data_IF_779937602482
#
_entry.id   IF_779937602482
#
_cell.length_a   1.000
_cell.length_b   1.000
_cell.length_c   1.000
_cell.angle_alpha   90.00
_cell.angle_beta   90.00
_cell.angle_gamma   90.00
#
_symmetry.space_group_name_H-M   'P 1'
#
loop_
_entity.id
_entity.type
_entity.pdbx_description
1 polymer ?
#
# COMPACT_ATOMS: atom_id res chain seq x y z
N UNK A 1 36.18 19.49 -41.43
CA UNK A 1 36.76 19.68 -40.10
C UNK A 1 36.91 18.13 -39.74
N UNK A 2 37.71 17.82 -38.24
CA UNK A 2 37.52 16.22 -38.02
C UNK A 2 36.40 15.82 -37.98
N UNK A 3 36.39 14.48 -38.51
CA UNK A 3 34.80 14.00 -37.74
C UNK A 3 33.86 14.30 -39.09
N UNK A 4 33.97 15.33 -40.08
CA UNK A 4 32.41 15.00 -41.10
C UNK A 4 32.78 14.49 -42.07
N UNK A 5 31.64 13.92 -42.87
CA UNK A 5 31.87 13.40 -44.08
C UNK A 5 31.50 13.81 -45.51
N UNK A 6 31.99 14.12 -46.17
CA UNK A 6 31.66 14.43 -47.61
C UNK A 6 30.55 13.99 -48.32
N UNK A 7 29.11 14.54 -48.57
CA UNK A 7 28.29 13.99 -49.57
C UNK A 7 28.57 13.72 -50.79
N UNK A 8 27.84 12.90 -51.91
CA UNK A 8 27.61 12.75 -53.29
C UNK A 8 27.41 14.45 -53.26
N UNK A 9 26.81 14.88 -52.97
CA UNK A 9 26.39 16.70 -53.56
C UNK A 9 27.60 18.03 -53.32
N UNK A 10 28.60 17.46 -52.35
CA UNK A 10 29.71 18.22 -52.32
C UNK A 10 29.68 18.74 -50.84
N UNK A 11 28.84 18.10 -49.83
CA UNK A 11 28.46 18.97 -48.39
C UNK A 11 29.39 18.33 -47.59
N UNK A 12 29.36 19.48 -46.55
CA UNK A 12 29.93 18.09 -45.18
C UNK A 12 29.41 18.10 -44.34
N UNK A 13 28.88 16.99 -44.01
CA UNK A 13 28.00 17.22 -42.97
C UNK A 13 28.43 15.77 -41.50
N UNK A 14 27.61 15.97 -40.69
CA UNK A 14 28.34 15.22 -39.66
C UNK A 14 27.42 14.18 -39.34
N UNK A 15 28.18 12.62 -39.19
CA UNK A 15 27.68 11.21 -39.37
C UNK A 15 26.15 11.30 -38.47
N UNK A 16 25.56 10.17 -38.69
CA UNK A 16 24.49 10.27 -37.88
C UNK A 16 24.49 10.29 -36.60
N UNK A 17 23.90 10.54 -35.17
CA UNK A 17 23.90 10.88 -34.29
C UNK A 17 25.12 11.95 -33.74
N UNK A 18 25.58 12.53 -34.25
CA UNK A 18 26.49 13.49 -34.54
C UNK A 18 26.16 14.73 -34.69
N UNK A 19 26.10 16.05 -33.94
CA UNK A 19 25.91 17.36 -34.46
C UNK A 19 27.57 18.10 -34.23
N UNK A 20 27.31 19.46 -35.15
CA UNK A 20 28.70 20.29 -35.24
C UNK A 20 28.76 21.06 -33.80
N UNK A 21 29.55 20.71 -33.05
CA UNK A 21 30.02 21.53 -32.13
C UNK A 21 30.92 22.16 -32.21
N UNK A 22 31.58 23.62 -32.03
CA UNK A 22 32.42 23.94 -32.50
C UNK A 22 32.91 23.56 -33.64
N UNK A 23 34.52 22.84 -33.48
CA UNK A 23 34.68 22.56 -34.88
C UNK A 23 34.75 20.86 -35.30
N UNK A 24 34.36 19.99 -34.30
CA UNK A 24 34.04 18.79 -34.52
C UNK A 24 32.68 18.01 -34.11
N UNK A 25 32.84 17.15 -34.95
CA UNK A 25 31.40 16.34 -34.78
C UNK A 25 31.28 15.99 -33.44
N UNK A 26 30.40 16.02 -32.38
CA UNK A 26 30.19 15.63 -31.11
C UNK A 26 29.01 14.45 -31.17
N UNK A 27 29.04 13.33 -30.37
CA UNK A 27 27.37 12.59 -30.13
C UNK A 27 26.73 13.37 -29.86
N UNK A 28 25.48 12.72 -30.25
CA UNK A 28 24.19 13.42 -29.30
C UNK A 28 23.60 12.64 -28.25
N UNK A 29 24.30 13.89 -27.34
CA UNK A 29 24.15 13.07 -26.08
C UNK A 29 22.67 13.07 -25.33
N UNK A 30 22.12 12.62 -25.97
CA UNK A 30 20.31 12.85 -24.89
C UNK A 30 20.59 12.25 -23.89
N UNK A 31 21.05 12.84 -22.68
CA UNK A 31 21.15 12.99 -21.07
C UNK A 31 19.87 12.23 -20.86
N UNK A 32 19.48 10.66 -20.49
CA UNK A 32 18.38 10.34 -20.30
C UNK A 32 17.91 11.18 -18.69
N UNK A 33 17.09 11.96 -18.85
CA UNK A 33 16.26 12.71 -18.11
C UNK A 33 15.62 11.98 -17.58
N UNK A 34 16.59 11.16 -16.22
CA UNK A 34 15.72 9.64 -15.57
C UNK A 34 15.04 10.86 -14.43
N UNK A 35 13.53 11.13 -14.99
CA UNK A 35 12.70 11.54 -14.07
C UNK A 35 12.43 11.04 -12.89
N UNK A 36 13.11 11.77 -11.50
CA UNK A 36 13.22 11.41 -10.37
C UNK A 36 11.99 11.17 -9.80
N UNK A 37 11.26 9.98 -9.11
CA UNK A 37 10.07 9.85 -8.18
C UNK A 37 10.73 10.39 -7.30
N UNK A 38 9.85 11.53 -6.86
CA UNK A 38 9.52 12.75 -6.34
C UNK A 38 9.14 12.38 -4.39
N UNK A 39 8.52 11.32 -4.49
CA UNK A 39 7.78 11.02 -3.33
C UNK A 39 9.05 9.45 -2.73
N UNK A 40 9.45 9.85 -1.84
CA UNK A 40 10.95 9.16 -1.30
C UNK A 40 10.31 7.53 -0.76
N UNK A 41 10.72 6.91 -1.63
CA UNK A 41 11.16 5.18 -1.35
C UNK A 41 10.15 5.06 -2.72
N UNK A 42 10.14 5.59 -4.06
CA UNK A 42 9.70 4.85 -5.19
C UNK A 42 10.20 4.83 -5.87
N UNK A 43 9.81 3.86 -6.72
CA UNK A 43 11.28 3.54 -7.91
C UNK A 43 9.71 3.18 -8.87
N UNK A 44 10.62 2.98 -10.05
CA UNK A 44 10.45 2.68 -11.36
C UNK A 44 10.22 1.44 -11.55
N UNK A 45 9.00 1.47 -11.76
CA UNK A 45 8.32 -0.22 -12.51
C UNK A 45 9.09 -0.18 -13.50
N UNK A 46 8.49 -1.88 -14.67
CA UNK A 46 9.44 -2.00 -15.98
C UNK A 46 8.75 -0.98 -16.91
N UNK A 47 7.50 -0.21 -16.53
CA UNK A 47 7.23 1.16 -17.73
C UNK A 47 7.46 2.20 -17.13
N UNK A 48 8.41 2.37 -16.31
CA UNK A 48 8.76 3.79 -16.16
C UNK A 48 8.12 4.92 -15.74
N UNK A 49 6.85 4.18 -14.46
CA UNK A 49 6.00 4.71 -13.64
C UNK A 49 6.76 4.55 -12.79
N UNK A 50 6.60 5.65 -11.50
CA UNK A 50 7.13 5.60 -9.68
C UNK A 50 6.09 5.39 -8.98
N UNK A 51 6.46 4.04 -8.42
CA UNK A 51 5.52 3.06 -8.06
C UNK A 51 6.00 3.02 -6.38
N UNK A 52 5.41 2.74 -5.41
CA UNK A 52 5.59 2.24 -3.82
C UNK A 52 6.09 0.97 -4.00
N UNK A 53 7.35 0.02 -3.33
CA UNK A 53 7.45 -1.25 -3.34
C UNK A 53 6.61 -2.32 -2.73
N UNK A 54 6.53 -3.88 -3.24
CA UNK A 54 5.72 -4.58 -2.71
C UNK A 54 5.44 -4.27 -1.29
N UNK A 55 4.13 -4.55 -1.10
CA UNK A 55 4.27 -4.20 0.42
C UNK A 55 3.99 -2.84 1.09
N UNK A 56 4.17 -2.18 0.03
CA UNK A 56 3.87 -0.38 1.31
C UNK A 56 2.88 -0.05 0.20
N UNK A 57 2.63 1.14 0.91
CA UNK A 57 1.76 2.42 0.10
C UNK A 57 2.06 3.38 0.77
N UNK A 58 2.28 4.99 -0.34
CA UNK A 58 1.85 6.40 0.79
C UNK A 58 1.67 6.73 1.70
N UNK A 59 2.08 6.38 2.59
CA UNK A 59 1.85 7.05 4.10
C UNK A 59 3.05 8.21 4.54
N UNK A 60 2.35 9.94 4.97
CA UNK A 60 2.49 10.78 5.02
C UNK A 60 4.11 11.01 4.66
N UNK A 61 3.73 10.83 2.65
CA UNK A 61 4.69 11.42 1.65
C UNK A 61 5.90 10.11 1.74
N UNK A 62 5.74 9.35 1.94
CA UNK A 62 6.97 8.19 1.92
C UNK A 62 6.10 6.58 1.72
N UNK A 63 6.87 5.93 0.93
CA UNK A 63 6.55 4.90 1.04
C UNK A 63 6.66 3.90 2.24
N UNK A 64 6.14 3.74 2.99
CA UNK A 64 6.01 2.51 4.12
C UNK A 64 4.74 1.71 4.09
N UNK A 65 5.49 0.29 4.79
CA UNK A 65 4.51 -0.67 5.43
C UNK A 65 3.33 -0.04 5.84
N UNK A 66 1.62 -0.22 5.60
CA UNK A 66 1.06 -0.23 5.98
C UNK A 66 1.20 -0.79 7.48
N UNK A 67 0.82 0.13 8.65
CA UNK A 67 1.16 0.16 9.98
C UNK A 67 0.28 -1.17 10.33
N UNK A 68 1.14 -2.54 10.47
CA UNK A 68 0.59 -4.04 11.07
C UNK A 68 -0.20 -3.53 11.92
N UNK A 69 -1.30 -3.27 12.11
CA UNK A 69 -2.41 -2.86 13.38
C UNK A 69 -2.76 -4.19 13.27
N UNK A 70 -1.88 -4.56 14.77
CA UNK A 70 -2.42 -6.13 15.25
C UNK A 70 -3.70 -6.20 15.85
N UNK A 71 -4.08 -7.49 16.08
CA UNK A 71 -5.49 -7.61 16.02
C UNK A 71 -5.96 -7.11 17.61
N UNK A 72 -7.08 -7.02 17.59
CA UNK A 72 -7.46 -6.69 19.39
C UNK A 72 -7.08 -8.15 20.02
N UNK A 73 -5.94 -7.66 21.31
CA UNK A 73 -5.42 -8.45 21.92
C UNK A 73 -3.96 -8.94 21.84
N UNK A 74 -3.74 -8.22 20.99
CA UNK A 74 -1.76 -7.92 20.48
C UNK A 74 -1.22 -7.08 20.00
N UNK A 75 0.14 -6.71 20.52
CA UNK A 75 1.10 -5.45 20.32
C UNK A 75 2.15 -5.58 18.86
N UNK A 76 2.45 -5.00 18.53
CA UNK A 76 3.70 -5.15 17.91
C UNK A 76 4.85 -4.89 18.87
N UNK A 77 5.64 -5.96 18.76
CA UNK A 77 6.90 -5.97 19.62
C UNK A 77 8.04 -6.82 18.60
N UNK A 78 9.33 -6.20 18.49
CA UNK A 78 10.09 -6.48 17.92
C UNK A 78 9.95 -6.80 16.27
N UNK A 79 8.46 -6.07 15.92
CA UNK A 79 7.87 -6.24 14.35
C UNK A 79 7.11 -7.27 14.17
N UNK A 80 6.83 -8.29 15.47
CA UNK A 80 5.74 -9.41 15.24
C UNK A 80 4.51 -8.62 16.20
N UNK A 81 3.70 -9.13 15.33
CA UNK A 81 2.05 -8.91 16.90
C UNK A 81 2.52 -10.09 18.21
N UNK A 82 2.64 -10.07 19.11
CA UNK A 82 2.53 -10.70 20.27
C UNK A 82 1.06 -10.69 20.97
N UNK A 83 0.74 -11.66 21.54
CA UNK A 83 -0.43 -11.22 22.83
C UNK A 83 0.00 -10.25 23.93
N UNK A 84 -0.56 -9.52 24.18
CA UNK A 84 -0.31 -9.11 25.78
C UNK A 84 -1.32 -9.80 26.49
N UNK A 85 -0.27 -10.25 27.44
CA UNK A 85 -0.64 -11.27 28.25
C UNK A 85 -1.59 -10.69 29.57
N UNK A 86 -3.21 -10.99 29.33
CA UNK A 86 -3.77 -10.18 30.21
C UNK A 86 -4.51 -11.28 30.59
N UNK A 87 -5.02 -11.45 32.11
CA UNK A 87 -5.92 -12.25 32.88
C UNK A 87 -7.23 -12.33 32.49
N UNK A 88 -7.76 -10.88 31.67
CA UNK A 88 -8.82 -10.74 31.78
C UNK A 88 -9.57 -9.96 30.33
N UNK A 89 -10.45 -10.22 29.97
CA UNK A 89 -10.71 -9.54 28.62
C UNK A 89 -11.38 -8.38 28.95
N UNK A 90 -11.65 -7.20 27.96
CA UNK A 90 -11.69 -5.74 28.09
C UNK A 90 -13.42 -5.81 29.10
N UNK A 91 -13.47 -4.74 29.29
CA UNK A 91 -15.10 -4.17 30.11
C UNK A 91 -15.95 -4.42 28.65
N UNK A 92 -17.19 -5.29 28.69
CA UNK A 92 -18.45 -5.25 27.78
C UNK A 92 -17.90 -6.76 26.56
N UNK A 93 -16.64 -7.21 26.97
CA UNK A 93 -16.29 -8.41 26.56
C UNK A 93 -16.43 -9.82 27.16
N UNK A 94 -16.51 -10.89 27.19
CA UNK A 94 -16.27 -12.22 27.77
C UNK A 94 -15.46 -13.24 27.08
N UNK A 95 -14.79 -14.22 27.78
CA UNK A 95 -13.92 -15.18 27.22
C UNK A 95 -12.87 -15.57 28.07
N UNK A 96 -11.71 -16.09 27.08
CA UNK A 96 -9.77 -16.09 27.12
C UNK A 96 -9.66 -14.95 26.43
N UNK A 97 -8.95 -14.57 27.32
CA UNK A 97 -7.82 -13.61 26.52
C UNK A 97 -6.51 -13.88 25.18
N UNK A 98 -6.58 -14.09 23.76
CA UNK A 98 -7.44 -12.89 23.28
C UNK A 98 -8.68 -12.80 22.54
N UNK A 99 -9.26 -14.14 23.00
CA UNK A 99 -10.64 -14.53 22.13
C UNK A 99 -11.39 -14.35 22.96
N UNK A 100 -11.72 -12.94 23.02
CA UNK A 100 -12.62 -12.43 23.76
C UNK A 100 -14.25 -12.35 22.91
N UNK A 101 -15.43 -12.20 23.14
CA UNK A 101 -16.73 -12.28 22.68
C UNK A 101 -17.57 -11.39 23.31
N UNK A 102 -18.08 -10.13 22.81
CA UNK A 102 -19.41 -9.41 23.11
C UNK A 102 -20.34 -10.21 24.39
N UNK A 103 -20.38 -9.51 25.22
CA UNK A 103 -21.71 -10.09 25.98
C UNK A 103 -22.80 -9.88 25.28
N UNK A 104 -23.80 -11.21 24.70
CA UNK A 104 -24.84 -10.78 24.05
C UNK A 104 -25.52 -10.87 25.27
N UNK A 105 -26.44 -9.27 25.99
CA UNK A 105 -27.52 -9.81 26.55
C UNK A 105 -28.94 -10.77 26.10
N UNK A 106 -29.09 -11.62 26.21
CA UNK A 106 -30.05 -12.38 25.82
C UNK A 106 -31.35 -11.16 26.48
N UNK A 107 -32.50 -11.20 25.29
CA UNK A 107 -33.59 -9.92 25.73
C UNK A 107 -34.80 -11.36 26.82
N UNK A 108 -35.14 -10.50 27.61
CA UNK A 108 -35.66 -11.56 28.72
C UNK A 108 -37.26 -11.69 28.43
N UNK A 109 -37.43 -12.21 27.50
CA UNK A 109 -38.77 -12.32 27.05
C UNK A 109 -39.36 -13.72 27.58
N UNK A 110 -39.20 -13.68 28.64
CA UNK A 110 -39.77 -15.02 29.07
C UNK A 110 -41.54 -14.66 28.53
N UNK A 111 -41.55 -15.02 27.50
CA UNK A 111 -43.02 -15.78 27.21
C UNK A 111 -43.89 -16.86 28.19
N UNK A 112 -44.21 -16.76 29.06
CA UNK A 112 -45.05 -17.52 29.96
C UNK A 112 -46.10 -18.47 29.10
N UNK A 113 -46.29 -19.42 28.10
CA UNK A 113 -47.19 -19.97 27.59
C UNK A 113 -48.27 -21.19 28.05
N UNK A 114 -48.63 -20.22 29.19
CA UNK A 114 -49.97 -20.65 30.38
C UNK A 114 -50.65 -19.29 29.58
N UNK A 115 -50.57 -18.21 29.32
CA UNK A 115 -51.39 -17.11 28.75
C UNK A 115 -52.42 -17.32 27.07
N UNK A 116 -52.03 -18.25 26.83
CA UNK A 116 -52.86 -18.79 25.43
C UNK A 116 -53.98 -19.86 25.85
N UNK A 117 -54.89 -19.23 25.91
CA UNK A 117 -56.24 -19.85 25.73
C UNK A 117 -56.65 -21.45 26.72
N UNK A 118 -57.27 -20.89 28.16
CA UNK A 118 -58.58 -21.26 28.63
C UNK A 118 -60.09 -21.39 27.83
N UNK A 119 -60.09 -22.46 27.32
CA UNK A 119 -61.00 -22.76 26.70
C UNK A 119 -62.28 -22.28 26.61
N UNK A 120 -62.93 -21.83 28.15
CA UNK A 120 -64.21 -21.68 28.48
C UNK A 120 -64.65 -20.70 28.86
N UNK A 121 -63.99 -19.80 27.86
CA UNK A 121 -65.34 -18.46 27.25
C UNK A 121 -65.78 -18.22 26.30
N UNK A 122 -66.79 -19.28 26.02
CA UNK A 122 -67.88 -18.97 25.21
C UNK A 122 -68.77 -20.87 25.16
N UNK A 123 -69.91 -20.49 25.89
CA UNK A 123 -70.59 -21.27 26.21
C UNK A 123 -70.77 -22.36 27.17
#
# INVERSE_FOLDING_TARGET
LPGQIRTKSGDCVCPRRTELRGRACLPIVKQPTVELCTIRGQVHNKRGACVCPRGTEVIRGACRRAQLECAPGSRLINGRCQPIIRRRCPVGTVGQYPDCHPIRRAPTLQINPNLLLNPNILQ
#
